data_IF_830787885274
#
_entry.id   IF_830787885274
#
_cell.length_a   1.000
_cell.length_b   1.000
_cell.length_c   1.000
_cell.angle_alpha   90.00
_cell.angle_beta   90.00
_cell.angle_gamma   90.00
#
_symmetry.space_group_name_H-M   'P 1'
#
loop_
_entity.id
_entity.type
_entity.pdbx_description
1 polymer ?
#
# COMPACT_ATOMS: atom_id res chain seq x y z
N UNK A 1 -12.23 -24.22 -7.48
CA UNK A 1 -10.96 -25.39 -7.58
C UNK A 1 -10.57 -25.88 -6.11
N UNK A 2 -9.82 -24.57 -5.50
CA UNK A 2 -10.08 -25.02 -3.76
C UNK A 2 -10.57 -25.73 -3.40
N UNK A 3 -11.98 -25.50 -3.09
CA UNK A 3 -13.30 -26.14 -2.62
C UNK A 3 -12.90 -27.54 -3.16
N UNK A 4 -13.34 -28.07 -4.41
CA UNK A 4 -13.11 -29.42 -4.72
C UNK A 4 -11.63 -29.90 -4.34
N UNK A 5 -10.78 -29.42 -4.62
CA UNK A 5 -9.61 -29.71 -4.42
C UNK A 5 -9.41 -30.39 -3.22
N UNK A 6 -9.79 -29.96 -1.93
CA UNK A 6 -10.17 -30.32 -0.59
C UNK A 6 -10.72 -31.12 -0.40
N UNK A 7 -12.51 -31.11 -0.98
CA UNK A 7 -13.39 -32.62 -0.78
C UNK A 7 -13.03 -33.88 -1.54
N UNK A 8 -12.25 -33.52 -2.75
CA UNK A 8 -11.90 -34.34 -3.26
C UNK A 8 -10.32 -34.95 -3.24
N UNK A 9 -9.63 -34.54 -2.19
CA UNK A 9 -8.56 -34.70 -1.92
C UNK A 9 -7.51 -34.85 -2.68
N UNK A 10 -7.54 -33.94 -3.77
CA UNK A 10 -6.56 -33.69 -4.87
C UNK A 10 -5.97 -32.43 -5.27
N UNK A 11 -5.75 -31.62 -4.57
CA UNK A 11 -5.33 -30.20 -4.23
C UNK A 11 -4.00 -30.46 -5.13
N UNK A 12 -3.44 -30.75 -5.29
CA UNK A 12 -2.17 -30.96 -6.59
C UNK A 12 -2.72 -31.17 -7.95
N UNK A 13 -3.41 -31.75 -7.97
CA UNK A 13 -4.50 -32.61 -9.48
C UNK A 13 -5.56 -31.67 -10.35
N UNK A 14 -5.98 -31.40 -9.39
CA UNK A 14 -6.92 -30.79 -10.01
C UNK A 14 -7.03 -29.01 -10.86
N UNK A 15 -7.70 -29.20 -11.84
CA UNK A 15 -7.18 -28.59 -12.61
C UNK A 15 -8.13 -27.82 -13.34
N UNK A 16 -7.94 -26.47 -14.36
CA UNK A 16 -8.72 -25.84 -15.36
C UNK A 16 -8.71 -26.08 -16.52
N UNK A 17 -9.88 -26.71 -17.14
CA UNK A 17 -9.59 -27.49 -18.36
C UNK A 17 -9.57 -26.39 -19.67
N UNK A 18 -8.13 -25.77 -20.19
CA UNK A 18 -7.78 -24.99 -21.11
C UNK A 18 -8.66 -23.70 -20.86
N UNK A 19 -8.42 -22.76 -21.96
CA UNK A 19 -8.16 -21.28 -22.33
C UNK A 19 -9.44 -21.35 -22.54
N UNK A 20 -10.54 -19.92 -21.83
CA UNK A 20 -11.40 -19.44 -23.27
C UNK A 20 -10.85 -18.85 -24.11
N UNK A 21 -12.23 -20.02 -25.32
CA UNK A 21 -11.70 -19.84 -26.59
C UNK A 21 -10.86 -21.61 -27.13
N UNK A 22 -10.59 -22.19 -26.01
CA UNK A 22 -10.71 -23.65 -26.56
C UNK A 22 -11.33 -24.50 -26.60
N UNK A 23 -11.81 -25.69 -27.12
CA UNK A 23 -12.65 -27.01 -26.64
C UNK A 23 -12.43 -27.25 -25.77
N UNK A 24 -13.47 -27.34 -24.34
CA UNK A 24 -13.79 -27.26 -23.13
C UNK A 24 -14.30 -28.74 -22.74
N UNK A 25 -14.91 -29.18 -23.74
CA UNK A 25 -15.84 -30.49 -24.05
C UNK A 25 -17.46 -29.94 -22.61
N UNK A 26 -17.48 -28.93 -22.18
CA UNK A 26 -18.03 -28.59 -21.30
C UNK A 26 -17.51 -28.73 -19.99
N UNK A 27 -16.80 -28.96 -19.79
CA UNK A 27 -16.05 -29.13 -18.22
C UNK A 27 -14.88 -28.06 -18.21
N UNK A 28 -15.06 -27.31 -17.35
CA UNK A 28 -13.94 -26.30 -16.59
C UNK A 28 -12.93 -26.44 -16.01
N UNK A 29 -13.34 -27.46 -14.92
CA UNK A 29 -12.57 -27.91 -14.00
C UNK A 29 -12.52 -29.22 -14.09
N UNK A 30 -11.67 -29.73 -14.00
CA UNK A 30 -11.30 -31.34 -13.84
C UNK A 30 -10.44 -31.91 -12.56
N UNK A 31 -10.33 -32.86 -11.71
CA UNK A 31 -9.37 -33.74 -11.23
C UNK A 31 -9.77 -35.27 -10.69
N UNK A 32 -8.85 -35.79 -10.19
CA UNK A 32 -9.25 -37.24 -10.29
C UNK A 32 -8.82 -37.58 -8.45
N UNK A 33 -10.20 -38.26 -7.98
CA UNK A 33 -10.41 -37.88 -6.74
C UNK A 33 -9.26 -38.96 -5.93
N UNK A 34 -8.89 -38.55 -4.75
CA UNK A 34 -7.96 -39.18 -3.52
C UNK A 34 -6.97 -39.67 -4.80
N UNK A 35 -6.36 -39.27 -5.32
CA UNK A 35 -5.66 -39.05 -6.51
C UNK A 35 -5.80 -40.69 -8.01
N UNK A 36 -6.81 -40.89 -7.60
CA UNK A 36 -7.28 -42.26 -8.55
C UNK A 36 -7.32 -42.12 -9.59
N UNK A 37 -7.60 -42.68 -10.72
CA UNK A 37 -8.05 -43.09 -12.20
C UNK A 37 -9.05 -42.03 -12.77
N UNK A 38 -9.54 -42.29 -11.95
CA UNK A 38 -11.30 -41.82 -12.36
C UNK A 38 -10.83 -40.08 -12.59
N UNK A 39 -11.41 -39.61 -13.57
CA UNK A 39 -11.92 -38.34 -13.47
C UNK A 39 -12.97 -37.86 -13.49
N UNK A 40 -13.33 -36.22 -12.50
CA UNK A 40 -14.36 -35.61 -12.00
C UNK A 40 -14.36 -34.88 -12.75
N UNK A 41 -15.38 -34.41 -13.37
CA UNK A 41 -15.41 -32.78 -14.54
C UNK A 41 -16.52 -32.02 -13.48
N UNK A 42 -16.34 -31.12 -13.74
CA UNK A 42 -17.04 -29.78 -13.09
C UNK A 42 -17.50 -28.50 -14.18
N UNK A 43 -18.89 -28.24 -14.55
CA UNK A 43 -19.05 -26.80 -15.36
C UNK A 43 -19.36 -25.84 -14.60
N UNK A 44 -18.98 -25.13 -14.48
CA UNK A 44 -19.29 -23.85 -13.71
C UNK A 44 -20.42 -23.10 -14.46
N UNK A 45 -21.59 -22.70 -13.93
CA UNK A 45 -22.36 -21.51 -14.44
C UNK A 45 -22.79 -20.25 -13.58
N UNK A 46 -22.42 -19.55 -13.47
CA UNK A 46 -22.05 -17.84 -13.04
C UNK A 46 -23.90 -17.29 -13.84
N UNK A 47 -24.68 -16.97 -12.91
CA UNK A 47 -26.26 -16.23 -13.21
C UNK A 47 -26.13 -15.20 -12.36
N UNK A 48 -24.81 -14.09 -12.40
CA UNK A 48 -24.86 -13.08 -11.90
C UNK A 48 -25.74 -11.97 -12.68
N UNK A 49 -25.95 -11.21 -11.76
CA UNK A 49 -27.36 -9.56 -12.00
C UNK A 49 -28.68 -9.99 -10.87
N UNK A 50 -28.44 -10.86 -10.01
CA UNK A 50 -29.67 -10.96 -9.29
C UNK A 50 -31.04 -11.08 -9.80
N UNK A 51 -31.26 -11.75 -10.76
CA UNK A 51 -32.56 -11.39 -11.69
C UNK A 51 -32.50 -12.80 -12.09
N UNK A 52 -32.82 -13.77 -11.23
CA UNK A 52 -33.84 -14.95 -10.63
C UNK A 52 -32.75 -15.74 -11.76
N UNK A 53 -31.87 -15.80 -12.20
CA UNK A 53 -31.89 -16.73 -13.56
C UNK A 53 -31.27 -18.33 -13.13
N UNK A 54 -32.32 -18.91 -13.93
CA UNK A 54 -32.25 -20.45 -13.41
C UNK A 54 -31.44 -21.39 -14.19
N UNK A 55 -30.82 -22.50 -13.78
CA UNK A 55 -30.16 -23.69 -14.92
C UNK A 55 -30.95 -23.86 -15.72
N UNK A 56 -31.22 -24.31 -16.70
CA UNK A 56 -32.31 -24.46 -17.74
C UNK A 56 -31.84 -25.69 -17.63
N UNK A 57 -33.23 -26.75 -18.99
CA UNK A 57 -32.82 -27.98 -18.98
C UNK A 57 -32.00 -28.17 -19.91
N UNK A 58 -32.31 -26.85 -21.03
CA UNK A 58 -31.50 -27.04 -22.41
C UNK A 58 -30.04 -26.79 -22.11
N UNK A 59 -29.65 -25.58 -21.19
CA UNK A 59 -28.34 -25.61 -20.92
C UNK A 59 -27.41 -27.52 -20.52
N UNK A 60 -28.62 -27.62 -19.50
CA UNK A 60 -27.74 -28.91 -18.90
C UNK A 60 -27.74 -30.15 -19.77
N UNK A 61 -28.65 -30.19 -21.00
CA UNK A 61 -28.31 -30.96 -21.96
C UNK A 61 -27.19 -30.64 -23.35
N UNK A 62 -27.04 -29.94 -22.93
CA UNK A 62 -25.93 -29.60 -24.05
C UNK A 62 -24.61 -29.22 -23.86
N UNK A 63 -24.86 -29.13 -22.58
CA UNK A 63 -23.54 -29.08 -21.56
C UNK A 63 -23.26 -30.86 -21.47
N UNK A 64 -23.93 -31.58 -21.24
CA UNK A 64 -23.89 -33.17 -20.86
C UNK A 64 -23.46 -33.69 -22.30
N UNK A 65 -23.82 -33.44 -23.50
CA UNK A 65 -23.42 -34.11 -24.73
C UNK A 65 -22.65 -33.36 -25.25
N UNK A 66 -22.09 -32.31 -24.39
CA UNK A 66 -19.90 -31.39 -24.61
C UNK A 66 -19.42 -32.62 -23.80
N UNK A 67 -19.83 -32.76 -22.77
CA UNK A 67 -18.95 -33.19 -22.02
C UNK A 67 -18.82 -35.08 -21.89
N UNK A 68 -19.36 -35.19 -22.82
CA UNK A 68 -19.37 -37.12 -23.19
C UNK A 68 -18.28 -36.91 -24.51
N UNK A 69 -17.63 -36.25 -24.40
CA UNK A 69 -16.55 -35.70 -25.56
C UNK A 69 -15.16 -36.06 -24.59
N UNK A 70 -15.47 -35.50 -23.61
CA UNK A 70 -14.00 -35.45 -22.42
C UNK A 70 -13.22 -36.48 -22.28
N UNK A 71 -11.97 -36.90 -22.96
CA UNK A 71 -10.95 -37.70 -22.77
C UNK A 71 -10.10 -38.04 -21.53
N UNK A 72 -10.00 -38.75 -20.83
CA UNK A 72 -10.45 -39.94 -20.54
C UNK A 72 -11.95 -39.93 -20.37
N UNK A 73 -12.69 -40.41 -19.93
CA UNK A 73 -13.98 -40.45 -20.20
C UNK A 73 -14.30 -40.36 -18.76
N UNK A 74 -15.39 -39.39 -17.89
CA UNK A 74 -15.62 -38.68 -16.70
C UNK A 74 -16.52 -39.93 -16.01
N UNK A 75 -15.67 -40.12 -14.90
CA UNK A 75 -16.54 -40.66 -13.81
C UNK A 75 -17.85 -40.02 -13.40
N UNK A 76 -17.76 -38.93 -13.03
CA UNK A 76 -18.77 -37.88 -12.50
C UNK A 76 -18.70 -36.46 -13.23
N UNK A 77 -19.85 -36.00 -13.25
CA UNK A 77 -19.73 -34.36 -13.74
C UNK A 77 -20.98 -33.79 -12.87
N UNK A 78 -20.24 -32.48 -12.58
CA UNK A 78 -20.94 -31.79 -11.78
C UNK A 78 -21.25 -30.59 -12.71
N UNK A 79 -22.76 -30.19 -12.47
CA UNK A 79 -23.19 -28.41 -11.84
C UNK A 79 -22.77 -28.03 -11.36
N UNK A 80 -21.55 -26.60 -11.10
CA UNK A 80 -21.54 -25.86 -10.00
C UNK A 80 -22.31 -24.54 -10.28
N UNK A 81 -23.02 -23.84 -9.60
CA UNK A 81 -23.92 -22.64 -9.99
C UNK A 81 -24.14 -21.92 -9.37
N UNK A 82 -23.97 -20.57 -9.67
CA UNK A 82 -24.71 -19.37 -8.13
C UNK A 82 -25.79 -19.02 -8.30
N UNK A 83 -26.99 -19.74 -8.94
CA UNK A 83 -28.38 -19.98 -9.16
C UNK A 83 -28.80 -20.82 -7.62
N UNK A 84 -29.82 -19.81 -7.15
CA UNK A 84 -30.63 -20.79 -6.03
C UNK A 84 -31.17 -22.06 -6.35
N UNK A 85 -31.16 -23.35 -5.19
CA UNK A 85 -31.69 -23.89 -5.26
C UNK A 85 -33.27 -24.25 -6.12
N UNK A 86 -33.21 -25.27 -7.13
CA UNK A 86 -34.77 -25.18 -7.72
C UNK A 86 -34.54 -26.85 -7.51
N UNK A 87 -35.97 -27.29 -7.46
CA UNK A 87 -36.03 -28.70 -6.73
C UNK A 87 -36.49 -29.61 -8.38
N UNK A 88 -36.96 -28.19 -9.32
CA UNK A 88 -37.54 -29.22 -10.96
C UNK A 88 -36.00 -29.28 -11.25
N UNK A 89 -34.68 -28.95 -11.56
CA UNK A 89 -33.60 -28.63 -12.00
C UNK A 89 -33.11 -29.83 -11.19
N UNK A 90 -33.62 -29.81 -9.85
CA UNK A 90 -32.33 -31.45 -9.45
C UNK A 90 -33.07 -32.67 -9.41
N UNK A 91 -34.70 -32.31 -9.75
CA UNK A 91 -35.61 -33.75 -9.75
C UNK A 91 -34.79 -33.95 -11.79
N UNK A 92 -34.77 -32.93 -12.54
CA UNK A 92 -34.35 -33.31 -14.02
C UNK A 92 -32.73 -33.52 -14.03
N UNK A 93 -32.01 -33.24 -13.03
CA UNK A 93 -30.88 -34.07 -12.84
C UNK A 93 -30.95 -35.70 -12.29
N UNK A 94 -31.72 -35.62 -11.89
CA UNK A 94 -31.48 -37.13 -11.28
C UNK A 94 -31.86 -37.91 -12.27
N UNK A 95 -32.76 -37.59 -12.88
CA UNK A 95 -33.16 -38.56 -14.20
C UNK A 95 -32.09 -38.72 -15.48
N UNK A 96 -31.58 -37.68 -15.66
CA UNK A 96 -30.70 -37.42 -16.42
C UNK A 96 -29.53 -38.50 -15.75
N UNK A 97 -29.08 -38.11 -14.53
CA UNK A 97 -28.08 -39.16 -13.76
C UNK A 97 -28.45 -40.61 -14.23
N UNK A 98 -29.40 -41.13 -13.85
CA UNK A 98 -30.10 -41.97 -14.28
C UNK A 98 -29.79 -42.58 -15.57
N UNK A 99 -30.49 -42.27 -16.53
CA UNK A 99 -30.02 -41.89 -18.01
C UNK A 99 -28.77 -42.28 -17.92
N UNK A 100 -28.03 -41.51 -18.34
CA UNK A 100 -26.53 -41.52 -18.47
C UNK A 100 -25.95 -42.56 -17.90
N UNK A 101 -26.12 -43.51 -16.22
CA UNK A 101 -25.28 -44.48 -16.04
C UNK A 101 -26.08 -45.85 -16.50
N UNK A 102 -27.25 -46.12 -16.61
CA UNK A 102 -27.99 -47.38 -17.65
C UNK A 102 -27.38 -47.34 -19.20
N UNK A 103 -26.70 -45.67 -19.47
CA UNK A 103 -26.45 -46.07 -21.01
C UNK A 103 -24.49 -46.52 -20.72
N UNK A 104 -24.00 -46.64 -19.50
CA UNK A 104 -22.42 -46.87 -19.88
C UNK A 104 -22.07 -45.38 -20.01
N UNK A 105 -22.45 -43.94 -19.39
CA UNK A 105 -21.94 -42.76 -19.44
C UNK A 105 -21.65 -42.69 -18.13
N UNK A 106 -21.69 -41.35 -17.29
CA UNK A 106 -20.78 -40.80 -16.00
C UNK A 106 -22.31 -40.31 -15.13
N UNK A 107 -21.76 -40.33 -13.63
CA UNK A 107 -22.72 -39.60 -13.10
C UNK A 107 -22.98 -38.25 -13.52
N UNK A 108 -24.21 -38.11 -12.86
CA UNK A 108 -24.61 -36.59 -13.25
C UNK A 108 -25.28 -36.01 -11.53
N UNK A 109 -24.28 -34.90 -11.29
CA UNK A 109 -25.07 -33.98 -9.96
C UNK A 109 -24.73 -32.31 -10.09
N UNK A 110 -26.22 -31.71 -9.48
CA UNK A 110 -25.99 -29.91 -9.19
C UNK A 110 -25.46 -29.80 -7.65
N UNK A 111 -24.64 -28.58 -7.59
CA UNK A 111 -24.45 -28.23 -6.42
C UNK A 111 -24.86 -26.66 -6.96
N UNK A 112 -25.91 -26.41 -5.96
CA UNK A 112 -26.49 -24.90 -6.32
C UNK A 112 -25.51 -23.92 -5.24
N UNK A 113 -25.83 -22.75 -4.72
CA UNK A 113 -24.90 -21.63 -4.49
C UNK A 113 -25.07 -21.62 -2.66
N UNK A 114 -26.05 -22.52 -2.26
CA UNK A 114 -26.86 -23.21 -1.10
C UNK A 114 -25.72 -23.66 -0.98
N UNK A 115 -25.54 -25.26 -1.49
CA UNK A 115 -25.00 -26.08 -1.68
C UNK A 115 -23.23 -25.86 -1.89
N UNK A 116 -22.87 -25.10 -2.48
CA UNK A 116 -21.22 -24.86 -2.34
C UNK A 116 -21.09 -23.89 -1.47
N UNK A 117 -21.76 -23.19 -0.76
CA UNK A 117 -21.63 -22.33 0.67
C UNK A 117 -21.80 -23.15 1.75
N UNK A 118 -22.51 -24.61 1.80
CA UNK A 118 -22.54 -25.44 2.57
C UNK A 118 -21.08 -26.47 2.97
N UNK A 119 -20.79 -26.74 1.63
CA UNK A 119 -19.54 -27.67 1.40
C UNK A 119 -18.67 -26.51 1.92
N UNK A 120 -18.93 -25.20 1.45
CA UNK A 120 -17.53 -24.75 1.99
C UNK A 120 -17.42 -24.50 3.51
N UNK A 121 -18.48 -24.39 3.77
CA UNK A 121 -18.66 -24.25 6.02
C UNK A 121 -17.74 -25.53 6.56
N UNK A 122 -18.11 -26.98 5.23
CA UNK A 122 -17.85 -28.22 5.89
C UNK A 122 -16.39 -28.25 5.85
N UNK A 123 -15.47 -27.30 4.81
CA UNK A 123 -14.29 -27.79 4.34
C UNK A 123 -13.35 -26.77 5.17
N UNK A 124 -12.60 -26.96 6.33
CA UNK A 124 -12.30 -25.70 7.25
C UNK A 124 -11.21 -24.98 6.39
N UNK A 125 -9.85 -25.60 5.86
CA UNK A 125 -8.90 -25.12 4.82
C UNK A 125 -8.96 -24.60 4.48
N UNK A 126 -10.81 -24.92 3.15
CA UNK A 126 -10.44 -23.59 1.98
C UNK A 126 -11.55 -22.46 2.25
N UNK A 127 -12.26 -22.75 3.51
CA UNK A 127 -13.05 -21.72 4.20
C UNK A 127 -12.30 -20.69 4.70
N UNK A 128 -10.99 -20.98 5.80
CA UNK A 128 -9.88 -20.15 6.33
C UNK A 128 -9.53 -19.50 5.38
N UNK A 129 -8.93 -20.09 3.86
CA UNK A 129 -8.12 -19.31 2.73
C UNK A 129 -9.13 -18.43 2.72
N UNK A 130 -10.55 -19.02 2.23
CA UNK A 130 -11.50 -18.24 1.12
C UNK A 130 -11.70 -16.90 2.00
N UNK A 131 -11.97 -16.76 3.61
CA UNK A 131 -12.04 -15.56 4.75
C UNK A 131 -10.67 -15.24 4.62
N UNK A 132 -9.59 -15.58 4.89
CA UNK A 132 -8.07 -14.49 5.53
C UNK A 132 -7.94 -13.90 4.08
N UNK A 133 -7.62 -14.67 3.01
CA UNK A 133 -6.89 -14.72 1.11
C UNK A 133 -8.11 -13.90 0.50
N UNK A 134 -8.84 -14.35 0.68
CA UNK A 134 -10.44 -13.67 -0.69
C UNK A 134 -11.06 -12.64 -0.20
N UNK A 135 -11.17 -12.55 1.18
CA UNK A 135 -11.99 -11.64 1.79
C UNK A 135 -11.33 -10.18 1.96
N UNK A 136 -10.15 -10.64 2.13
CA UNK A 136 -9.53 -9.21 2.85
C UNK A 136 -9.13 -8.84 1.88
N UNK A 137 -8.28 -9.23 0.55
CA UNK A 137 -8.05 -8.14 -0.72
C UNK A 137 -9.46 -7.44 -1.21
N UNK A 138 -10.50 -7.90 -1.68
CA UNK A 138 -11.36 -7.19 -1.94
C UNK A 138 -12.19 -5.82 -1.41
N UNK A 139 -11.58 -6.10 0.22
CA UNK A 139 -12.42 -5.32 1.32
C UNK A 139 -11.30 -4.11 2.39
N UNK A 140 -9.99 -4.81 1.63
CA UNK A 140 -8.96 -3.82 2.22
C UNK A 140 -8.91 -2.14 1.25
N UNK A 141 -8.59 -1.47 2.10
CA UNK A 141 -8.14 -0.34 1.50
C UNK A 141 -7.80 1.11 2.70
N UNK A 142 -6.78 1.83 2.11
CA UNK A 142 -6.25 3.10 2.47
C UNK A 142 -6.14 4.06 2.21
N UNK A 143 -5.98 5.27 2.92
CA UNK A 143 -6.33 6.58 2.18
C UNK A 143 -5.06 7.23 2.91
N UNK A 144 -3.87 7.67 2.46
CA UNK A 144 -2.79 8.37 2.42
C UNK A 144 -2.86 9.97 2.32
N UNK A 145 -2.69 10.86 3.48
CA UNK A 145 -3.20 12.41 2.95
C UNK A 145 -2.43 12.43 4.07
N UNK A 146 -2.24 14.20 3.83
CA UNK A 146 -1.43 15.40 5.14
C UNK A 146 -3.00 15.84 5.36
N UNK A 147 -2.55 16.74 6.71
CA UNK A 147 -3.90 17.34 7.02
C UNK A 147 -5.43 17.76 6.50
N UNK A 148 -6.82 17.68 7.38
CA UNK A 148 -7.80 17.68 5.97
C UNK A 148 -8.18 17.15 5.19
N UNK A 149 -7.29 15.89 4.71
CA UNK A 149 -7.63 14.66 3.55
C UNK A 149 -6.89 15.48 2.61
N UNK A 150 -6.09 16.67 2.77
CA UNK A 150 -5.50 17.22 1.37
C UNK A 150 -4.53 16.51 0.85
N UNK A 151 -4.06 15.87 -0.48
CA UNK A 151 -2.88 15.40 -1.17
C UNK A 151 -1.36 16.46 -1.56
N UNK A 152 -2.12 17.61 -1.23
CA UNK A 152 -1.00 18.79 -1.69
C UNK A 152 -0.82 19.55 -0.57
N UNK A 153 0.03 20.33 -0.15
CA UNK A 153 0.31 21.28 1.14
C UNK A 153 1.94 21.90 0.51
N UNK A 154 1.45 23.34 1.17
CA UNK A 154 2.66 23.95 0.84
C UNK A 154 3.75 23.90 2.34
N UNK A 155 5.17 24.28 2.45
CA UNK A 155 5.74 24.25 3.38
C UNK A 155 6.68 25.71 3.35
N UNK A 156 7.16 26.17 4.10
CA UNK A 156 7.95 27.74 4.01
C UNK A 156 8.93 27.34 5.18
N UNK A 157 9.97 27.01 4.77
CA UNK A 157 11.54 27.33 5.46
C UNK A 157 11.60 28.57 5.17
N UNK A 158 11.96 28.87 6.46
CA UNK A 158 12.27 30.15 6.83
C UNK A 158 14.18 30.57 7.11
N UNK A 159 14.64 31.36 6.01
CA UNK A 159 16.04 31.54 5.95
C UNK A 159 15.79 33.54 6.02
N UNK A 160 17.22 33.72 7.00
CA UNK A 160 17.83 35.24 6.62
C UNK A 160 18.72 35.63 5.32
N UNK A 161 18.38 36.90 4.35
CA UNK A 161 18.94 37.37 3.98
C UNK A 161 19.88 38.36 4.18
N UNK A 162 21.18 38.35 4.51
CA UNK A 162 22.02 39.95 4.47
C UNK A 162 22.05 39.71 2.46
N UNK A 163 22.01 41.38 2.44
CA UNK A 163 22.91 42.09 1.54
C UNK A 163 23.96 43.29 2.25
N UNK A 164 25.19 43.38 1.24
CA UNK A 164 25.83 43.97 1.44
C UNK A 164 25.03 45.53 1.05
N UNK A 165 25.84 46.79 1.82
CA UNK A 165 24.55 48.08 1.73
C UNK A 165 25.72 48.53 0.55
N UNK A 166 25.71 49.30 0.17
CA UNK A 166 26.08 49.50 -1.18
C UNK A 166 26.74 50.74 -0.11
N UNK A 167 27.95 51.17 -0.80
CA UNK A 167 29.02 51.37 -0.07
C UNK A 167 29.28 53.31 -0.15
N UNK A 168 28.29 53.83 -0.50
CA UNK A 168 28.40 55.01 -0.76
C UNK A 168 27.51 56.34 -0.22
N UNK A 169 27.65 56.19 0.81
CA UNK A 169 26.92 57.28 1.72
C UNK A 169 27.76 56.87 3.05
N UNK A 170 28.91 58.23 4.03
CA UNK A 170 29.37 58.09 4.82
C UNK A 170 30.57 57.98 5.18
N UNK A 171 31.87 58.82 4.73
CA UNK A 171 32.65 58.60 5.46
C UNK A 171 32.62 59.15 6.91
N UNK A 172 32.88 58.66 7.75
CA UNK A 172 34.14 59.63 9.10
C UNK A 172 34.38 58.68 10.03
N UNK A 173 36.13 58.69 10.08
CA UNK A 173 36.90 58.48 10.64
C UNK A 173 36.95 57.12 11.51
N UNK A 174 38.26 56.53 11.71
CA UNK A 174 38.48 55.75 12.79
C UNK A 174 38.75 56.06 13.63
N UNK A 175 38.42 54.67 14.48
CA UNK A 175 38.88 54.46 15.84
C UNK A 175 38.93 53.30 15.75
N UNK A 176 40.23 52.51 15.60
CA UNK A 176 40.09 51.33 16.34
C UNK A 176 40.20 50.59 17.61
N UNK A 177 39.25 49.85 17.86
CA UNK A 177 39.26 48.91 18.87
C UNK A 177 39.23 47.60 18.11
N UNK A 178 40.83 46.87 18.03
CA UNK A 178 41.05 45.60 18.33
C UNK A 178 40.55 45.37 19.74
N UNK A 179 38.90 44.73 19.35
CA UNK A 179 38.84 43.11 20.02
C UNK A 179 38.52 42.50 19.03
N UNK A 180 38.52 40.71 18.99
CA UNK A 180 37.86 40.18 19.22
C UNK A 180 38.96 38.56 18.22
N UNK A 181 39.62 37.60 18.72
CA UNK A 181 39.80 36.93 18.46
C UNK A 181 38.99 36.14 17.80
N UNK A 182 39.70 35.33 16.62
CA UNK A 182 38.94 33.73 15.85
C UNK A 182 39.35 33.24 16.85
N UNK A 183 38.38 32.96 17.56
CA UNK A 183 38.47 31.82 18.60
C UNK A 183 36.98 30.95 18.32
N UNK A 184 37.37 29.73 17.94
CA UNK A 184 35.84 29.10 17.70
C UNK A 184 34.88 29.43 18.74
N UNK A 185 33.69 29.61 17.75
CA UNK A 185 32.41 29.83 18.07
C UNK A 185 31.87 28.61 19.02
N UNK A 186 32.58 27.94 20.21
CA UNK A 186 31.70 27.20 21.25
C UNK A 186 30.68 27.78 21.23
N UNK A 187 29.75 27.52 20.75
CA UNK A 187 28.12 27.18 21.41
C UNK A 187 28.28 26.87 22.57
N UNK A 188 27.58 27.81 23.65
CA UNK A 188 27.19 27.24 24.94
C UNK A 188 25.70 26.17 24.26
N UNK A 189 25.95 24.81 25.04
CA UNK A 189 24.78 23.69 24.76
C UNK A 189 23.57 24.32 25.67
N UNK A 190 22.64 25.22 25.12
CA UNK A 190 21.90 25.65 25.35
C UNK A 190 20.58 24.93 24.50
N UNK A 191 19.79 24.02 25.63
CA UNK A 191 18.62 23.54 25.22
C UNK A 191 17.62 24.37 25.33
N UNK A 192 17.18 24.92 24.47
CA UNK A 192 16.19 25.85 24.02
C UNK A 192 15.63 26.92 22.67
N UNK A 193 16.31 26.39 21.70
CA UNK A 193 16.70 26.85 20.22
C UNK A 193 16.00 25.91 19.21
N UNK A 194 15.23 26.78 18.29
CA UNK A 194 14.37 25.96 16.85
C UNK A 194 15.15 26.39 16.03
N UNK A 195 15.70 25.52 15.11
CA UNK A 195 16.06 25.99 13.12
C UNK A 195 14.79 25.79 12.54
N UNK A 196 14.32 26.71 12.26
CA UNK A 196 12.73 27.20 11.29
C UNK A 196 13.44 27.05 10.18
N UNK A 197 13.98 26.86 9.69
CA UNK A 197 14.48 26.22 8.44
C UNK A 197 13.85 23.98 8.32
N UNK A 198 13.75 24.15 9.06
CA UNK A 198 13.08 22.64 8.83
C UNK A 198 11.42 22.36 9.03
N UNK A 199 11.11 21.67 8.16
CA UNK A 199 9.06 21.92 8.47
C UNK A 199 9.29 20.53 8.26
N UNK A 200 7.78 20.62 9.52
CA UNK A 200 7.12 19.49 10.54
C UNK A 200 6.01 19.28 8.68
N UNK A 201 6.00 17.65 8.72
CA UNK A 201 4.80 17.28 7.85
C UNK A 201 4.43 15.90 8.53
N UNK A 202 3.02 16.03 8.80
CA UNK A 202 2.37 15.47 9.16
C UNK A 202 1.26 14.40 8.14
N UNK A 203 1.52 13.04 8.45
CA UNK A 203 0.89 12.19 7.71
C UNK A 203 0.10 11.42 8.37
N UNK A 204 -0.95 11.45 7.64
CA UNK A 204 -1.98 9.92 8.15
C UNK A 204 -2.36 8.90 7.41
N UNK A 205 -2.72 8.00 8.04
CA UNK A 205 -3.09 6.51 7.47
C UNK A 205 -4.47 6.18 7.91
N UNK A 206 -5.46 6.39 6.68
CA UNK A 206 -7.06 6.10 7.94
C UNK A 206 -7.20 4.41 6.68
N UNK A 207 -7.60 3.55 7.64
CA UNK A 207 -8.35 2.47 6.77
C UNK A 207 -9.75 3.00 6.33
N UNK A 208 -10.18 3.07 4.88
CA UNK A 208 -10.67 3.33 4.55
C UNK A 208 -11.66 1.76 3.91
N UNK A 209 -11.48 1.03 4.13
CA UNK A 209 -11.65 -0.50 4.11
C UNK A 209 -12.71 -1.09 4.69
N UNK A 210 -13.57 -2.27 4.79
CA UNK A 210 -14.41 -3.16 5.48
C UNK A 210 -13.52 -4.08 6.14
N UNK A 211 -12.49 -4.21 6.08
CA UNK A 211 -11.53 -5.13 7.13
C UNK A 211 -10.43 -4.35 7.39
N UNK A 212 -9.59 -5.22 8.72
CA UNK A 212 -9.05 -4.94 9.85
C UNK A 212 -7.30 -5.33 9.06
N UNK A 213 -6.64 -4.35 8.85
CA UNK A 213 -5.22 -4.05 8.82
C UNK A 213 -4.27 -4.49 9.67
N UNK A 214 -3.43 -5.63 9.68
CA UNK A 214 -2.58 -5.81 10.50
C UNK A 214 -1.03 -6.15 10.02
N UNK A 215 -0.19 -5.98 11.18
CA UNK A 215 1.71 -5.68 10.48
C UNK A 215 1.78 -4.83 9.73
N UNK A 216 1.08 -3.72 9.58
CA UNK A 216 1.42 -2.96 8.48
C UNK A 216 2.71 -2.12 8.85
N UNK A 217 2.82 -1.07 7.64
CA UNK A 217 4.46 -0.35 7.55
C UNK A 217 3.94 0.56 6.39
N UNK A 218 4.38 1.61 6.43
CA UNK A 218 4.74 2.90 5.20
C UNK A 218 6.13 3.25 4.85
N UNK A 219 6.53 3.45 3.62
CA UNK A 219 7.48 3.46 2.87
C UNK A 219 7.09 4.79 2.38
N UNK A 220 7.92 5.89 2.78
CA UNK A 220 7.87 7.20 1.56
C UNK A 220 9.08 7.20 1.07
N UNK A 221 9.08 7.85 -0.79
CA UNK A 221 10.20 7.78 -1.10
C UNK A 221 9.89 9.16 -1.83
N UNK A 222 10.99 10.02 -1.55
CA UNK A 222 10.72 11.47 -2.49
C UNK A 222 11.73 11.34 -3.80
N UNK A 223 11.06 11.86 -4.76
CA UNK A 223 11.85 12.25 -5.66
C UNK A 223 12.56 13.68 -6.06
N UNK A 224 13.51 13.70 -6.26
CA UNK A 224 13.79 15.05 -6.01
C UNK A 224 15.48 14.73 -6.54
N UNK A 225 16.35 15.29 -7.44
CA UNK A 225 17.61 15.79 -8.06
C UNK A 225 18.73 15.64 -7.69
N UNK A 226 18.57 16.22 -5.86
CA UNK A 226 19.53 15.92 -5.31
C UNK A 226 18.63 15.58 -3.93
N UNK A 227 19.82 14.99 -2.83
CA UNK A 227 19.64 14.75 -1.21
C UNK A 227 18.85 15.80 -0.56
N UNK A 228 17.29 15.68 0.54
CA UNK A 228 17.09 15.85 1.42
C UNK A 228 17.66 15.59 2.73
N UNK A 229 17.71 16.52 3.39
CA UNK A 229 17.88 16.34 4.93
C UNK A 229 16.48 15.83 5.25
N UNK A 230 16.10 14.88 6.30
CA UNK A 230 15.07 14.53 6.43
C UNK A 230 15.38 13.85 8.09
N UNK A 231 14.44 14.32 8.95
CA UNK A 231 14.51 13.74 10.61
C UNK A 231 13.36 13.07 10.91
N UNK A 232 13.35 11.98 11.76
CA UNK A 232 12.32 11.55 12.52
C UNK A 232 12.42 11.77 13.77
N UNK A 233 12.37 12.62 14.40
CA UNK A 233 12.29 13.79 15.96
C UNK A 233 12.93 12.71 17.19
N UNK A 234 13.37 11.84 16.57
CA UNK A 234 14.22 10.51 17.86
C UNK A 234 15.18 11.07 18.44
N UNK A 235 15.29 12.65 18.58
CA UNK A 235 16.65 13.09 19.39
C UNK A 235 16.23 14.68 19.50
N UNK A 236 15.33 15.21 20.17
CA UNK A 236 15.35 16.36 20.63
C UNK A 236 16.62 17.07 20.76
N UNK A 237 17.21 18.50 20.28
CA UNK A 237 18.76 18.91 19.73
C UNK A 237 19.21 18.15 18.53
N UNK A 238 18.66 19.16 17.66
CA UNK A 238 20.15 19.46 17.02
C UNK A 238 21.49 18.81 16.78
N UNK A 239 21.62 18.04 15.54
CA UNK A 239 22.53 17.10 15.41
C UNK A 239 22.50 17.27 13.96
N UNK A 240 23.67 18.06 14.03
CA UNK A 240 24.76 17.84 12.70
C UNK A 240 25.00 16.61 12.16
N UNK A 241 24.61 16.16 10.73
CA UNK A 241 25.21 15.43 9.94
C UNK A 241 25.17 13.52 10.50
N UNK A 242 24.96 12.69 9.86
CA UNK A 242 25.35 11.76 9.66
C UNK A 242 24.78 10.52 11.21
N UNK A 243 24.30 9.90 11.31
CA UNK A 243 23.91 8.84 11.99
C UNK A 243 23.11 7.79 11.84
N UNK A 244 23.14 6.42 10.93
CA UNK A 244 22.82 5.32 10.65
C UNK A 244 23.30 4.35 12.46
N UNK A 245 22.57 4.16 13.32
CA UNK A 245 22.98 2.92 14.24
C UNK A 245 21.43 2.30 14.89
N UNK A 246 21.36 0.66 14.37
CA UNK A 246 20.63 0.24 15.30
C UNK A 246 20.72 0.08 16.58
N UNK A 247 19.86 -0.12 17.39
CA UNK A 247 20.01 -0.49 18.70
C UNK A 247 18.27 -0.40 19.90
N UNK A 248 17.55 -1.05 19.19
CA UNK A 248 16.66 -1.83 20.88
C UNK A 248 16.10 -0.64 21.22
N UNK A 249 14.41 0.04 21.32
CA UNK A 249 14.14 0.09 22.32
C UNK A 249 12.64 0.28 21.29
N UNK A 250 11.79 -1.04 20.90
CA UNK A 250 10.09 -1.15 21.45
C UNK A 250 9.39 -0.57 20.85
N UNK A 251 9.23 0.87 20.57
CA UNK A 251 8.26 1.81 20.24
C UNK A 251 8.37 2.59 19.46
N UNK A 252 7.91 2.39 17.86
CA UNK A 252 7.22 3.22 16.83
C UNK A 252 8.82 2.60 15.99
N UNK A 253 9.29 2.60 14.85
CA UNK A 253 9.98 2.51 14.13
C UNK A 253 10.05 3.33 12.76
N UNK A 254 10.56 4.65 12.88
CA UNK A 254 10.82 5.99 12.12
C UNK A 254 12.74 5.30 11.23
N UNK A 255 12.51 4.86 10.10
CA UNK A 255 14.24 4.65 9.54
C UNK A 255 14.06 6.02 8.22
N UNK A 256 15.09 6.93 8.36
CA UNK A 256 15.54 7.84 7.41
C UNK A 256 16.65 7.15 7.03
N UNK A 257 16.83 6.63 5.57
CA UNK A 257 17.91 6.93 4.77
C UNK A 257 17.99 8.04 4.32
N UNK A 258 18.84 9.38 4.09
CA UNK A 258 19.23 10.10 3.38
C UNK A 258 20.16 9.93 1.78
N UNK A 259 20.39 8.90 1.53
CA UNK A 259 21.11 8.51 1.04
C UNK A 259 20.42 7.62 0.10
N UNK A 260 18.71 7.07 -0.03
CA UNK A 260 18.35 7.08 -0.54
C UNK A 260 16.57 7.60 -0.62
N UNK A 261 16.41 8.83 0.07
CA UNK A 261 15.64 9.43 0.11
C UNK A 261 14.34 8.54 0.56
N UNK A 262 14.41 8.18 1.84
CA UNK A 262 13.34 7.03 2.02
C UNK A 262 13.16 6.86 3.63
N UNK A 263 11.92 7.22 3.99
CA UNK A 263 11.37 6.96 5.39
C UNK A 263 10.85 5.89 5.59
N UNK A 264 10.76 5.15 6.39
CA UNK A 264 9.95 3.69 6.81
C UNK A 264 9.31 3.96 8.12
N UNK A 265 8.07 4.53 7.82
CA UNK A 265 7.30 4.13 9.34
C UNK A 265 6.76 2.59 9.64
N UNK A 266 6.90 1.97 10.58
CA UNK A 266 6.51 1.15 11.62
C UNK A 266 5.22 1.41 12.73
N UNK A 267 4.05 1.54 12.52
CA UNK A 267 3.14 2.10 13.88
C UNK A 267 3.52 1.25 15.14
N UNK A 268 3.65 1.74 16.27
CA UNK A 268 3.41 0.98 17.43
C UNK A 268 1.90 0.29 17.63
N UNK A 269 0.81 1.03 17.32
CA UNK A 269 -0.03 0.02 16.80
C UNK A 269 -0.63 -0.61 15.62
N UNK A 270 0.31 -2.05 15.24
CA UNK A 270 0.00 -2.22 13.85
C UNK A 270 -1.62 -3.07 13.56
N UNK A 271 -2.40 -2.31 14.54
CA UNK A 271 -3.33 -2.86 13.85
C UNK A 271 -4.27 -1.64 13.33
N UNK A 272 -4.91 -1.61 12.46
CA UNK A 272 -5.75 -0.09 11.92
C UNK A 272 -7.11 -0.91 11.98
N UNK A 273 -7.85 -0.76 12.71
CA UNK A 273 -9.25 -1.38 12.59
C UNK A 273 -10.14 -0.11 11.48
N UNK A 274 -11.57 -0.63 11.45
CA UNK A 274 -12.12 -0.13 10.07
C UNK A 274 -12.45 1.63 11.00
N UNK A 275 -12.18 2.51 9.87
CA UNK A 275 -11.88 3.88 10.19
C UNK A 275 -11.57 4.67 10.99
N UNK A 276 -10.37 3.82 11.32
CA UNK A 276 -9.46 4.21 12.18
C UNK A 276 -8.39 4.49 11.69
N UNK A 277 -6.95 5.73 12.13
CA UNK A 277 -6.60 6.29 11.84
C UNK A 277 -5.11 6.73 12.78
N UNK A 278 -4.05 6.18 11.60
CA UNK A 278 -2.18 6.21 12.41
C UNK A 278 -1.89 7.64 12.12
N UNK A 279 -1.54 8.16 12.60
CA UNK A 279 -0.29 9.60 12.16
C UNK A 279 0.79 9.55 12.73
N UNK A 280 1.60 10.28 12.12
CA UNK A 280 3.34 10.48 12.09
C UNK A 280 3.53 11.66 11.84
N UNK A 281 4.41 12.50 12.70
CA UNK A 281 5.28 13.36 11.69
C UNK A 281 6.67 13.73 11.26
N UNK A 282 6.98 13.71 11.00
CA UNK A 282 8.78 13.84 10.07
C UNK A 282 8.92 15.28 9.76
N UNK A 283 10.60 15.30 9.69
CA UNK A 283 10.86 16.44 9.73
C UNK A 283 11.70 16.95 8.05
N UNK A 284 11.56 17.99 7.27
CA UNK A 284 12.06 18.08 6.31
C UNK A 284 12.86 19.05 5.93
N UNK A 285 14.16 19.12 5.11
CA UNK A 285 14.63 21.09 5.04
C UNK A 285 14.66 20.84 3.81
N UNK A 286 13.76 21.36 2.82
CA UNK A 286 14.22 21.94 1.39
C UNK A 286 15.11 22.80 1.47
N UNK A 287 15.93 22.91 0.02
CA UNK A 287 17.00 23.72 -0.57
C UNK A 287 16.23 24.97 -0.04
N UNK A 288 17.21 25.75 -1.19
CA UNK A 288 17.36 27.75 -1.31
C UNK A 288 15.92 27.86 -2.36
N UNK A 289 15.56 26.79 -3.07
CA UNK A 289 15.15 26.94 -4.80
C UNK A 289 13.57 26.43 -4.74
N UNK A 290 12.21 27.57 -4.75
CA UNK A 290 11.02 26.63 -5.07
C UNK A 290 10.90 25.42 -6.05
N UNK A 291 10.25 24.46 -5.14
CA UNK A 291 10.41 23.80 -5.49
C UNK A 291 8.91 22.26 -5.64
N UNK A 292 8.04 21.81 -6.31
CA UNK A 292 7.39 20.85 -6.14
C UNK A 292 8.23 19.20 -5.83
N UNK A 293 7.67 19.11 -4.53
CA UNK A 293 8.53 17.76 -4.53
C UNK A 293 7.53 16.52 -3.90
N UNK A 294 8.00 15.71 -4.91
CA UNK A 294 6.68 14.50 -5.01
C UNK A 294 7.06 13.13 -4.30
N UNK A 295 5.69 13.12 -3.20
CA UNK A 295 6.26 11.67 -2.13
C UNK A 295 5.61 10.53 -2.65
N UNK A 296 6.27 9.75 -3.18
CA UNK A 296 6.07 8.52 -3.18
C UNK A 296 5.30 7.59 -2.16
N UNK A 297 4.19 7.36 -1.55
CA UNK A 297 4.16 6.40 -0.32
C UNK A 297 3.59 5.15 -1.23
N UNK A 298 4.03 4.28 0.27
CA UNK A 298 3.62 2.61 -0.14
C UNK A 298 3.23 1.75 1.45
N UNK A 299 1.80 1.80 1.52
CA UNK A 299 1.52 0.87 2.43
C UNK A 299 1.62 -0.18 2.31
N UNK A 300 2.49 -1.33 3.14
CA UNK A 300 2.50 -2.72 3.43
C UNK A 300 2.05 -3.17 3.99
N UNK A 301 0.77 -4.41 4.04
CA UNK A 301 0.79 -5.77 4.95
C UNK A 301 1.19 -7.10 4.65
N UNK A 302 1.01 -8.16 5.35
CA UNK A 302 0.95 -9.57 4.57
C UNK A 302 0.55 -9.74 3.42
N UNK A 303 -0.86 -9.23 3.42
CA UNK A 303 -1.58 -9.67 1.98
C UNK A 303 -1.96 -8.37 1.48
N UNK A 304 -1.87 -7.58 1.65
CA UNK A 304 -2.05 -5.81 1.13
C UNK A 304 -1.02 -5.11 0.79
N UNK A 305 -0.62 -4.75 -0.95
CA UNK A 305 -0.10 -3.11 -0.74
C UNK A 305 -0.82 -2.54 -1.93
N UNK A 306 -1.07 -1.50 -1.17
CA UNK A 306 -1.06 -0.02 -2.03
C UNK A 306 -0.14 1.32 -2.02
N UNK A 307 -0.27 1.98 -2.96
CA UNK A 307 0.54 3.07 -3.31
C UNK A 307 -0.01 4.00 -3.79
N UNK A 308 0.54 5.45 -3.84
CA UNK A 308 0.23 6.24 -3.96
C UNK A 308 1.26 7.21 -3.91
N UNK A 309 0.82 9.06 -4.49
CA UNK A 309 1.76 10.36 -4.48
C UNK A 309 1.11 11.15 -3.72
N UNK A 310 1.91 11.98 -2.38
CA UNK A 310 1.72 13.14 -2.55
C UNK A 310 2.46 14.27 -3.11
N UNK A 311 2.23 15.32 -2.75
CA UNK A 311 2.76 16.67 -3.25
C UNK A 311 3.13 17.57 -1.81
N UNK A 312 4.14 17.79 -2.09
CA UNK A 312 4.86 19.23 -1.15
C UNK A 312 5.52 20.22 -1.87
N UNK A 313 4.59 21.35 -1.53
CA UNK A 313 5.14 22.69 -2.28
C UNK A 313 6.15 23.60 -1.22
N UNK A 314 7.40 23.32 -1.99
CA UNK A 314 8.61 24.27 -0.75
C UNK A 314 8.41 25.99 -1.34
N UNK A 315 8.16 26.18 -0.59
CA UNK A 315 8.33 28.06 -1.06
C UNK A 315 9.07 29.27 0.03
N UNK A 316 9.43 29.82 0.03
CA UNK A 316 10.40 30.54 0.63
C UNK A 316 9.79 31.50 1.53
N UNK A 317 9.71 31.62 2.83
CA UNK A 317 10.10 32.75 3.57
C UNK A 317 11.21 33.54 3.79
N UNK A 318 11.63 34.57 2.68
CA UNK A 318 13.06 35.29 3.38
C UNK A 318 12.93 36.70 4.15
N UNK A 319 13.37 36.36 5.11
CA UNK A 319 13.51 37.41 6.40
C UNK A 319 14.68 38.19 6.16
N UNK A 320 14.58 39.66 4.99
CA UNK A 320 15.33 40.29 4.77
C UNK A 320 16.12 41.37 6.21
N UNK A 321 17.54 41.34 6.14
CA UNK A 321 18.68 41.68 7.40
C UNK A 321 19.74 42.74 6.76
N UNK A 322 20.15 43.29 6.82
CA UNK A 322 20.95 44.62 6.89
C UNK A 322 22.28 44.46 7.68
N UNK A 323 23.49 43.68 7.20
CA UNK A 323 24.71 43.74 8.15
C UNK A 323 24.90 45.28 7.45
N UNK A 324 25.81 45.89 9.04
CA UNK A 324 26.17 47.07 9.16
C UNK A 324 27.86 47.20 8.71
N UNK A 325 28.08 45.65 9.05
CA UNK A 325 29.39 45.86 9.32
C UNK A 325 30.49 44.47 7.90
N UNK A 326 31.40 45.56 7.62
CA UNK A 326 32.25 44.42 6.13
C UNK A 326 32.24 43.26 6.44
N UNK A 327 31.99 42.29 5.88
CA UNK A 327 31.84 41.19 5.92
C UNK A 327 33.44 40.60 5.32
N UNK A 328 34.38 40.43 6.27
CA UNK A 328 35.38 39.69 5.55
C UNK A 328 35.49 38.43 6.20
N UNK A 329 36.00 37.25 5.13
CA UNK A 329 36.20 35.64 5.26
C UNK A 329 34.19 34.94 5.53
N UNK A 330 33.75 35.14 4.98
CA UNK A 330 32.30 33.97 4.39
C UNK A 330 32.82 34.35 2.73
N UNK A 331 32.49 32.84 2.10
CA UNK A 331 32.44 32.82 0.98
C UNK A 331 31.21 33.25 0.47
N UNK A 332 30.98 34.46 -0.43
CA UNK A 332 30.26 34.92 -0.99
C UNK A 332 29.40 33.95 -1.92
N UNK A 333 27.97 33.74 -2.18
CA UNK A 333 27.45 33.76 -3.52
C UNK A 333 27.87 34.55 -4.61
N UNK A 334 27.83 33.92 -6.01
CA UNK A 334 28.15 35.04 -7.10
C UNK A 334 27.44 36.43 -6.85
N UNK A 335 26.19 36.60 -6.17
CA UNK A 335 25.86 37.67 -6.35
C UNK A 335 25.95 38.67 -4.58
N UNK A 336 27.02 38.27 -3.85
CA UNK A 336 27.06 39.01 -2.47
C UNK A 336 26.31 38.44 -1.42
N UNK A 337 25.20 37.64 -1.14
CA UNK A 337 24.26 37.22 -0.85
C UNK A 337 24.53 36.11 0.42
N UNK A 338 24.10 36.33 1.30
CA UNK A 338 24.28 35.36 2.58
C UNK A 338 22.80 35.24 2.78
N UNK A 339 23.08 33.50 3.14
CA UNK A 339 21.71 32.34 3.33
C UNK A 339 21.70 31.84 4.17
N UNK A 340 21.05 32.26 5.84
CA UNK A 340 21.38 31.63 6.95
C UNK A 340 19.57 31.03 7.79
N UNK A 341 20.46 29.99 8.01
CA UNK A 341 18.52 29.90 8.67
C UNK A 341 18.31 30.46 10.07
N UNK A 342 17.15 30.46 10.23
CA UNK A 342 15.72 31.50 10.74
C UNK A 342 16.51 30.62 12.41
N UNK A 343 17.26 31.07 13.85
CA UNK A 343 16.95 30.12 14.62
C UNK A 343 16.50 31.31 15.81
N UNK A 344 15.42 30.64 16.36
CA UNK A 344 14.66 30.97 17.20
C UNK A 344 15.04 30.49 18.65
N UNK A 345 14.75 31.53 20.10
CA UNK A 345 14.86 30.44 21.29
C UNK A 345 13.21 30.40 21.54
N UNK A 346 13.04 28.90 22.20
CA UNK A 346 11.81 28.58 22.62
C UNK A 346 11.53 29.64 23.86
#
# INVERSE_FOLDING_TARGET
MKLWGEIWNCSDTIKKNGRSGQIQCGVDVYGAPNNGIEYYGIQCKCKDNCTKSQLTKKEIDEEIEKAKSFKPQLKVFYFATTAVRDAKIEEYIREKNIESRTNGGFGIDVFSWEDIVYKLKENRDTYNWYINDCQYIDNTDVAVYFQDKVHRVSISPQYYIYSQLDKNRYETKEQKHSIFDHAAFKMPSMAGTIDLSWCEVELTIENIGSSVIHDYMVKLTFESVYPFNIDDDFGGKAKTGVAAISGIALTRYVDVNETFNLVEYRPKQNRLVQTDRSTFSFYIKPETEEQEIQIKWEVKSANYSKSGILVLESKYCYIKRYSKDTIADIDLDADGIIIEPVIKEI
#
